data_IF_125334591862
#
_entry.id   IF_125334591862
#
_cell.length_a   1.000
_cell.length_b   1.000
_cell.length_c   1.000
_cell.angle_alpha   90.00
_cell.angle_beta   90.00
_cell.angle_gamma   90.00
#
_symmetry.space_group_name_H-M   'P 1'
#
loop_
_entity.id
_entity.type
_entity.pdbx_description
1 polymer ?
#
# COMPACT_ATOMS: atom_id res chain seq x y z
N UNK A 1 5.11 -0.62 17.24
CA UNK A 1 4.23 -1.86 17.02
C UNK A 1 4.58 -2.99 17.81
N UNK A 2 5.73 -3.76 17.31
CA UNK A 2 5.70 -4.91 17.47
C UNK A 2 6.72 -5.09 19.28
N UNK A 3 7.94 -4.03 18.54
CA UNK A 3 8.92 -3.36 20.18
C UNK A 3 8.31 -3.21 21.22
N UNK A 4 7.42 -2.09 21.10
CA UNK A 4 6.43 -1.91 22.12
C UNK A 4 5.56 -2.62 22.75
N UNK A 5 4.83 -3.79 22.11
CA UNK A 5 3.87 -5.00 22.33
C UNK A 5 5.04 -6.02 23.20
N UNK A 6 6.44 -6.10 22.58
CA UNK A 6 7.30 -7.52 23.67
C UNK A 6 7.67 -6.41 24.79
N UNK A 7 7.73 -5.14 24.93
CA UNK A 7 7.72 -5.01 25.97
C UNK A 7 6.58 -4.79 27.25
N UNK A 8 5.21 -4.98 27.02
CA UNK A 8 4.39 -5.37 27.26
C UNK A 8 4.35 -6.59 28.11
N UNK A 9 4.41 -7.73 26.11
CA UNK A 9 4.32 -9.11 26.76
C UNK A 9 5.55 -10.03 26.39
N UNK A 10 6.12 -9.82 27.20
CA UNK A 10 7.61 -10.51 26.92
C UNK A 10 7.72 -11.79 26.14
N UNK A 11 6.75 -12.94 26.76
CA UNK A 11 6.80 -14.10 26.51
C UNK A 11 5.67 -14.33 25.22
N UNK A 12 5.91 -13.35 24.43
CA UNK A 12 5.09 -13.85 22.90
C UNK A 12 5.98 -13.61 21.85
N UNK A 13 5.78 -14.58 21.23
CA UNK A 13 6.54 -14.76 20.09
C UNK A 13 5.59 -14.77 19.04
N UNK A 14 6.23 -14.29 17.79
CA UNK A 14 5.79 -13.94 16.26
C UNK A 14 6.28 -14.57 15.16
N UNK A 15 5.65 -14.81 14.73
CA UNK A 15 6.14 -15.56 13.20
C UNK A 15 5.86 -14.48 12.56
N UNK A 16 6.92 -13.80 11.75
CA UNK A 16 6.40 -12.49 10.60
C UNK A 16 6.90 -13.10 8.93
N UNK A 17 5.53 -12.98 8.30
CA UNK A 17 4.76 -13.33 7.40
C UNK A 17 5.15 -11.65 6.33
N UNK A 18 6.22 -11.49 5.48
CA UNK A 18 6.21 -10.41 4.25
C UNK A 18 6.12 -10.82 2.99
N UNK A 19 4.86 -10.83 2.62
CA UNK A 19 4.18 -10.55 1.17
C UNK A 19 3.45 -9.80 0.65
N UNK A 20 2.81 -10.02 -0.62
CA UNK A 20 1.65 -8.74 -0.94
C UNK A 20 0.49 -8.95 -0.28
N UNK A 21 -0.10 -8.04 -0.34
CA UNK A 21 -1.63 -8.20 0.30
C UNK A 21 -2.60 -8.81 -0.06
N UNK A 22 -2.83 -9.25 -0.98
CA UNK A 22 -3.39 -10.27 -2.02
C UNK A 22 -3.11 -11.90 -1.51
N UNK A 23 -1.83 -11.89 -1.19
CA UNK A 23 -1.18 -13.10 -0.60
C UNK A 23 -1.63 -13.53 0.89
N UNK A 24 -1.57 -12.38 1.69
CA UNK A 24 -1.38 -12.21 3.11
C UNK A 24 -3.13 -12.69 3.45
N UNK A 25 -3.79 -12.08 2.70
CA UNK A 25 -5.35 -11.71 2.55
C UNK A 25 -6.15 -13.55 2.95
N UNK A 26 -5.50 -14.09 1.49
CA UNK A 26 -5.99 -15.55 1.34
C UNK A 26 -5.79 -16.26 2.22
N UNK A 27 -4.12 -16.36 2.79
CA UNK A 27 -3.39 -16.68 4.08
C UNK A 27 -3.93 -16.41 5.26
N UNK A 28 -4.87 -15.49 6.12
CA UNK A 28 -5.55 -15.23 6.33
C UNK A 28 -6.64 -16.04 6.52
N UNK A 29 -7.64 -16.21 5.49
CA UNK A 29 -8.70 -16.45 5.02
C UNK A 29 -8.92 -18.62 5.30
N UNK A 30 -7.24 -18.92 5.05
CA UNK A 30 -7.02 -20.43 5.20
C UNK A 30 -6.96 -20.80 6.23
N UNK A 31 -6.18 -19.51 7.16
CA UNK A 31 -6.07 -19.72 8.79
C UNK A 31 -4.57 -20.08 9.05
N UNK A 32 -3.84 -19.46 7.98
CA UNK A 32 -2.72 -19.83 8.31
C UNK A 32 -1.75 -18.59 8.68
N UNK A 33 -2.20 -17.12 8.71
CA UNK A 33 -1.92 -16.03 9.51
C UNK A 33 -3.10 -15.71 10.46
N UNK A 34 -2.65 -15.21 11.52
CA UNK A 34 -3.50 -14.92 12.41
C UNK A 34 -4.41 -13.13 12.45
N UNK A 35 -3.63 -12.53 12.00
CA UNK A 35 -3.86 -11.42 11.64
C UNK A 35 -2.46 -10.31 10.64
N UNK A 36 -2.88 -9.33 10.10
CA UNK A 36 -2.64 -8.63 8.88
C UNK A 36 -2.64 -7.64 8.77
N UNK A 37 -1.73 -6.91 8.21
CA UNK A 37 -1.49 -5.19 7.99
C UNK A 37 -1.89 -5.11 6.38
N UNK A 38 -3.04 -4.94 5.68
CA UNK A 38 -3.29 -5.28 4.32
C UNK A 38 -3.34 -3.63 3.52
N UNK A 39 -2.33 -3.91 3.08
CA UNK A 39 -3.26 -2.68 2.06
C UNK A 39 -4.07 -2.65 0.47
N UNK A 40 -5.07 -1.88 0.46
CA UNK A 40 -6.43 -2.16 -0.20
C UNK A 40 -7.32 -2.80 0.55
N UNK A 41 -8.63 -2.85 -0.09
CA UNK A 41 -10.00 -3.08 0.42
C UNK A 41 -10.61 -4.35 -0.14
N UNK A 42 -10.24 -5.20 0.87
CA UNK A 42 -10.24 -7.08 0.62
C UNK A 42 -11.63 -7.19 1.30
N UNK A 43 -12.67 -7.80 1.01
CA UNK A 43 -13.97 -7.99 1.41
C UNK A 43 -14.07 -9.76 1.81
N UNK A 44 -14.43 -10.21 2.52
CA UNK A 44 -14.53 -11.44 3.80
C UNK A 44 -14.55 -11.35 5.00
N UNK A 45 -14.71 -12.89 5.58
CA UNK A 45 -15.37 -12.77 6.96
C UNK A 45 -14.20 -12.63 7.73
N UNK A 46 -13.73 -11.38 7.81
CA UNK A 46 -12.74 -10.31 8.75
C UNK A 46 -13.26 -8.93 9.29
N UNK A 47 -12.56 -9.00 10.79
CA UNK A 47 -12.57 -7.97 11.31
C UNK A 47 -11.81 -6.73 10.38
N UNK A 48 -12.21 -5.58 10.51
CA UNK A 48 -11.58 -4.51 9.32
C UNK A 48 -11.37 -3.10 10.53
N UNK A 49 -9.99 -2.81 10.75
CA UNK A 49 -9.43 -1.53 11.48
C UNK A 49 -9.12 -0.64 10.93
N UNK A 50 -9.54 0.44 10.27
CA UNK A 50 -8.34 1.34 9.72
C UNK A 50 -7.32 1.68 10.27
N UNK A 51 -6.16 1.52 9.45
CA UNK A 51 -4.90 2.50 9.91
C UNK A 51 -4.52 3.74 9.43
N UNK A 52 -4.20 3.47 8.67
CA UNK A 52 -4.09 4.84 7.17
C UNK A 52 -5.28 4.87 6.37
N UNK A 53 -4.54 5.84 5.63
CA UNK A 53 -5.46 6.46 4.10
C UNK A 53 -4.17 7.03 3.58
N UNK A 54 -3.66 6.62 2.57
CA UNK A 54 -2.69 7.31 1.89
C UNK A 54 -2.68 7.73 0.40
N UNK A 55 -2.36 8.75 0.59
CA UNK A 55 -2.54 9.02 -0.94
C UNK A 55 -1.22 9.14 -2.16
N UNK A 56 -2.22 8.74 -3.51
CA UNK A 56 -1.58 8.19 -4.77
C UNK A 56 -0.39 9.76 -5.25
N UNK A 57 0.84 9.26 -5.71
CA UNK A 57 1.24 10.38 -6.85
C UNK A 57 2.01 9.57 -7.90
N UNK A 58 1.98 10.87 -9.00
CA UNK A 58 2.81 10.95 -9.93
C UNK A 58 4.50 11.29 -9.11
N UNK A 59 4.84 10.56 -9.59
CA UNK A 59 6.71 10.83 -9.58
C UNK A 59 7.39 10.90 -10.70
N UNK A 60 8.16 11.63 -11.00
CA UNK A 60 8.58 12.70 -12.01
C UNK A 60 10.33 13.17 -11.70
N UNK A 61 11.21 12.64 -12.42
CA UNK A 61 12.28 13.86 -12.35
C UNK A 61 11.99 15.33 -12.40
N UNK A 62 11.48 15.49 -13.32
CA UNK A 62 11.15 17.15 -13.51
C UNK A 62 9.46 17.36 -13.91
N UNK A 63 8.88 18.22 -13.21
CA UNK A 63 7.91 18.58 -13.17
C UNK A 63 7.29 18.61 -14.70
N UNK A 64 5.94 17.64 -14.56
CA UNK A 64 5.64 17.47 -15.87
C UNK A 64 4.14 17.09 -15.54
N UNK A 65 3.17 17.61 -16.75
CA UNK A 65 1.88 17.92 -16.83
C UNK A 65 1.59 16.55 -17.07
N UNK A 66 0.68 16.19 -15.92
CA UNK A 66 -0.65 15.13 -16.09
C UNK A 66 -0.69 14.47 -17.94
N UNK A 67 -1.49 15.63 -18.14
CA UNK A 67 -1.85 15.49 -19.29
C UNK A 67 -0.95 14.85 -20.67
N UNK A 68 -0.26 15.15 -20.37
CA UNK A 68 1.47 14.30 -21.42
C UNK A 68 1.82 12.67 -21.51
N UNK A 69 1.15 12.55 -19.41
CA UNK A 69 1.62 11.26 -19.48
C UNK A 69 1.71 9.61 -20.57
N UNK A 70 0.96 9.74 -21.57
CA UNK A 70 0.83 8.78 -22.00
C UNK A 70 1.66 9.21 -23.50
N UNK A 71 2.74 10.02 -23.37
CA UNK A 71 3.58 10.63 -24.60
C UNK A 71 5.02 9.44 -23.51
N UNK A 72 4.73 9.27 -22.62
CA UNK A 72 5.77 9.17 -21.61
C UNK A 72 5.84 7.40 -20.93
N UNK A 73 7.25 6.69 -20.69
CA UNK A 73 7.05 5.98 -20.72
C UNK A 73 6.73 5.30 -19.32
N UNK A 74 5.79 4.71 -18.77
CA UNK A 74 5.18 4.67 -17.29
C UNK A 74 6.44 3.24 -16.61
N UNK A 75 7.14 3.54 -15.53
CA UNK A 75 7.93 2.58 -14.91
C UNK A 75 6.53 1.90 -13.80
N UNK A 76 6.92 0.63 -14.09
CA UNK A 76 5.84 -0.53 -13.59
C UNK A 76 7.02 -0.77 -12.56
N UNK A 77 5.90 -1.27 -11.49
CA UNK A 77 6.91 -1.99 -10.38
C UNK A 77 5.63 -3.01 -9.64
N UNK A 78 6.71 -4.38 -8.73
CA UNK A 78 5.66 -5.46 -8.17
C UNK A 78 4.68 -4.77 -7.31
N UNK A 79 3.45 -4.69 -6.95
CA UNK A 79 2.51 -4.47 -6.47
C UNK A 79 1.04 -5.20 -6.50
N UNK A 80 0.61 -5.01 -4.74
CA UNK A 80 -0.66 -5.75 -4.85
C UNK A 80 -1.99 -5.46 -5.87
N UNK A 81 -2.53 -6.71 -5.89
CA UNK A 81 -3.73 -6.23 -7.04
C UNK A 81 -4.66 -5.15 -7.13
N UNK A 82 -5.44 -4.81 -5.60
CA UNK A 82 -6.10 -3.23 -4.96
C UNK A 82 -5.43 -2.61 -5.25
N UNK A 83 -4.14 -2.05 -5.23
CA UNK A 83 -3.58 -0.75 -5.78
C UNK A 83 -3.58 -0.76 -7.45
N UNK A 84 -2.93 -1.88 -7.93
CA UNK A 84 -2.86 -1.96 -9.05
C UNK A 84 -4.32 -1.47 -9.61
N UNK A 85 -5.40 -2.02 -9.39
CA UNK A 85 -6.72 -1.26 -9.38
C UNK A 85 -7.30 -0.13 -9.43
N UNK A 86 -6.60 0.72 -8.54
CA UNK A 86 -6.81 1.67 -8.07
C UNK A 86 -6.43 2.79 -9.09
N UNK A 87 -4.70 2.64 -9.28
CA UNK A 87 -3.92 3.23 -10.18
C UNK A 87 -4.38 3.10 -11.89
N UNK A 88 -4.94 2.15 -12.29
CA UNK A 88 -5.57 1.57 -13.13
C UNK A 88 -7.03 2.50 -13.44
N UNK A 89 -7.72 2.30 -12.35
CA UNK A 89 -9.00 3.40 -12.52
C UNK A 89 -8.41 4.44 -12.54
N UNK A 90 -7.91 4.50 -11.78
CA UNK A 90 -7.41 6.47 -12.14
C UNK A 90 -6.91 6.78 -13.66
N UNK A 91 -6.36 6.08 -14.01
CA UNK A 91 -5.71 6.24 -15.21
C UNK A 91 -6.80 6.02 -16.45
N UNK A 92 -7.44 4.67 -16.46
CA UNK A 92 -8.82 4.95 -17.22
C UNK A 92 -9.92 5.86 -17.58
N UNK A 93 -9.92 6.43 -16.03
CA UNK A 93 -10.95 7.82 -16.23
C UNK A 93 -10.53 9.23 -16.48
N UNK A 94 -8.86 8.59 -16.39
CA UNK A 94 -8.48 10.35 -17.38
C UNK A 94 -7.83 10.08 -19.00
N UNK A 95 -7.36 8.94 -19.51
CA UNK A 95 -7.24 8.69 -20.18
C UNK A 95 -7.79 7.47 -21.03
N UNK A 96 -7.93 7.77 -22.67
CA UNK A 96 -8.70 6.90 -23.79
C UNK A 96 -7.79 5.67 -23.94
N UNK A 97 -6.76 6.08 -23.96
CA UNK A 97 -5.20 5.42 -24.86
C UNK A 97 -4.59 4.91 -23.48
N UNK A 98 -3.75 3.66 -23.78
CA UNK A 98 -2.99 2.57 -22.97
C UNK A 98 -1.26 3.61 -23.00
N UNK A 99 -1.10 4.23 -22.09
CA UNK A 99 0.04 4.81 -21.88
C UNK A 99 1.53 3.79 -22.28
N UNK A 100 2.10 4.27 -22.82
CA UNK A 100 3.49 3.79 -23.51
C UNK A 100 4.09 2.64 -22.67
N UNK A 101 3.92 1.28 -22.50
CA UNK A 101 4.11 0.80 -21.72
C UNK A 101 5.98 0.34 -21.79
N UNK A 102 6.59 -0.56 -20.94
CA UNK A 102 8.11 -0.75 -21.53
C UNK A 102 9.42 -0.71 -20.48
N UNK A 103 8.70 -0.38 -19.35
CA UNK A 103 9.61 -0.54 -17.92
C UNK A 103 9.17 -1.70 -16.99
N UNK A 104 9.74 -2.47 -16.38
CA UNK A 104 9.31 -3.17 -15.26
C UNK A 104 10.46 -3.42 -14.11
N UNK A 105 10.24 -2.37 -12.90
CA UNK A 105 11.27 -2.10 -12.30
C UNK A 105 11.47 -3.32 -11.20
N UNK A 106 10.82 -4.27 -11.16
CA UNK A 106 10.13 -5.73 -10.18
C UNK A 106 10.06 -4.89 -8.48
N UNK A 107 11.15 -3.86 -7.92
CA UNK A 107 10.24 -3.45 -6.89
C UNK A 107 10.55 -1.69 -7.04
N UNK A 108 9.94 -1.08 -6.13
CA UNK A 108 9.34 0.33 -6.21
C UNK A 108 10.84 1.02 -6.14
N UNK A 109 12.20 0.86 -4.84
CA UNK A 109 12.90 1.31 -5.19
C UNK A 109 13.64 1.42 -6.40
N UNK A 110 13.98 0.47 -7.44
CA UNK A 110 14.18 0.46 -8.54
C UNK A 110 13.68 0.93 -9.46
N UNK A 111 12.34 1.66 -9.24
CA UNK A 111 11.05 2.85 -10.09
C UNK A 111 12.02 3.85 -9.67
N UNK A 112 12.37 4.26 -8.49
CA UNK A 112 13.42 5.60 -8.31
C UNK A 112 14.13 5.84 -8.53
N UNK A 113 14.99 5.14 -8.61
CA UNK A 113 16.55 4.85 -9.74
C UNK A 113 16.50 5.29 -11.45
N UNK A 114 15.33 5.01 -11.68
CA UNK A 114 14.77 4.47 -13.33
C UNK A 114 14.18 6.29 -13.41
N UNK A 115 13.52 6.69 -12.60
CA UNK A 115 12.75 8.37 -12.92
C UNK A 115 14.16 8.90 -12.69
N UNK A 116 15.00 8.91 -11.73
CA UNK A 116 16.06 9.50 -11.79
C UNK A 116 16.94 9.96 -12.70
N UNK A 117 16.98 8.48 -13.07
CA UNK A 117 17.93 8.76 -14.73
C UNK A 117 17.00 8.80 -15.90
N UNK A 118 15.86 9.42 -15.99
CA UNK A 118 14.82 9.99 -17.22
C UNK A 118 14.36 8.68 -18.03
N UNK A 119 14.41 7.69 -17.31
CA UNK A 119 13.92 6.84 -18.39
C UNK A 119 12.09 6.79 -18.24
N UNK A 120 11.67 7.69 -17.47
CA UNK A 120 10.03 7.79 -17.03
C UNK A 120 9.09 8.36 -16.25
N UNK A 121 8.25 7.98 -15.65
CA UNK A 121 7.40 7.89 -14.81
C UNK A 121 6.93 6.91 -13.77
N UNK A 122 6.68 7.03 -12.81
CA UNK A 122 5.92 6.03 -11.82
C UNK A 122 4.48 6.79 -11.20
N UNK A 123 3.33 5.97 -10.88
CA UNK A 123 2.37 6.49 -10.50
C UNK A 123 2.05 5.35 -9.12
N UNK A 124 2.36 5.54 -7.73
CA UNK A 124 2.31 5.07 -6.69
C UNK A 124 1.89 5.72 -5.45
N UNK A 125 2.04 4.89 -4.56
CA UNK A 125 1.67 5.07 -2.90
C UNK A 125 2.62 5.27 -2.12
N UNK A 126 3.30 6.34 -1.67
CA UNK A 126 4.42 6.45 -1.09
C UNK A 126 4.56 5.75 0.09
N UNK A 127 5.55 4.75 0.89
CA UNK A 127 5.59 4.44 2.01
C UNK A 127 5.60 5.29 3.24
N UNK A 128 5.33 5.06 4.09
CA UNK A 128 4.75 5.73 5.32
C UNK A 128 6.50 6.44 5.63
N UNK A 129 7.30 6.23 5.96
CA UNK A 129 8.92 6.09 5.99
C UNK A 129 9.32 6.95 4.80
N UNK A 130 8.99 7.04 3.88
CA UNK A 130 9.58 7.45 2.47
C UNK A 130 9.87 8.72 2.51
N UNK A 131 11.77 8.58 2.15
CA UNK A 131 12.48 9.58 2.15
C UNK A 131 12.72 10.19 0.72
N UNK A 132 12.63 11.46 0.36
CA UNK A 132 13.06 11.54 -1.15
C UNK A 132 14.52 11.96 -1.51
N UNK A 133 15.20 10.56 -1.84
CA UNK A 133 16.59 10.92 -1.80
C UNK A 133 17.11 11.39 -3.20
N UNK A 134 16.47 11.41 -3.97
CA UNK A 134 16.48 11.63 -5.29
C UNK A 134 15.98 13.13 -5.93
N UNK A 135 15.24 13.62 -4.93
CA UNK A 135 14.69 14.64 -5.25
C UNK A 135 13.85 15.01 -6.14
N UNK A 136 13.19 14.18 -6.21
CA UNK A 136 12.28 13.79 -7.19
C UNK A 136 10.53 14.52 -6.97
N UNK A 137 10.21 15.06 -8.29
CA UNK A 137 8.88 15.91 -8.46
C UNK A 137 7.61 14.53 -8.02
N UNK A 138 6.52 15.42 -6.57
CA UNK A 138 5.90 14.33 -6.45
C UNK A 138 4.60 15.19 -6.60
N UNK A 139 4.03 14.79 -7.64
CA UNK A 139 2.43 15.56 -8.11
C UNK A 139 1.75 14.64 -7.04
N UNK A 140 0.48 15.20 -6.28
CA UNK A 140 -0.32 14.65 -5.63
C UNK A 140 -1.73 13.81 -6.95
N UNK A 141 -1.99 12.51 -7.10
CA UNK A 141 -2.70 12.17 -7.60
C UNK A 141 -4.53 12.55 -7.35
N UNK A 142 -5.19 13.17 -8.31
CA UNK A 142 -6.81 13.09 -8.18
C UNK A 142 -7.32 12.77 -9.65
N UNK A 143 -8.56 12.32 -8.98
CA UNK A 143 -9.49 11.93 -9.97
C UNK A 143 -10.07 13.59 -11.01
N UNK A 144 -10.99 13.41 -11.49
CA UNK A 144 -11.87 14.35 -13.09
C UNK A 144 -12.30 15.39 -11.93
N UNK A 145 -13.03 15.00 -10.64
CA UNK A 145 -13.85 15.21 -9.99
C UNK A 145 -13.01 16.31 -8.39
N UNK A 146 -12.06 15.57 -8.91
CA UNK A 146 -11.17 16.59 -8.00
C UNK A 146 -10.52 15.70 -6.24
N UNK A 147 -11.43 14.88 -6.47
CA UNK A 147 -11.05 14.34 -5.13
C UNK A 147 -9.65 13.23 -5.28
N UNK A 148 -9.12 13.46 -4.37
CA UNK A 148 -7.56 12.27 -4.28
C UNK A 148 -7.99 10.74 -4.25
N UNK A 149 -6.69 10.73 -5.12
CA UNK A 149 -6.69 8.79 -4.99
C UNK A 149 -6.00 8.27 -3.96
N UNK A 150 -6.74 7.45 -2.97
CA UNK A 150 -6.14 7.06 -1.96
C UNK A 150 -6.17 5.66 -1.46
N UNK A 151 -5.51 4.95 -0.94
CA UNK A 151 -5.54 3.69 -0.62
C UNK A 151 -5.72 3.38 0.87
N UNK A 152 -6.54 2.48 1.41
CA UNK A 152 -6.27 1.87 2.83
C UNK A 152 -5.26 1.44 2.73
N UNK A 153 -5.22 1.64 4.22
CA UNK A 153 -4.26 0.04 5.03
C UNK A 153 -5.09 -0.16 6.24
N UNK A 154 -5.34 -1.52 6.24
CA UNK A 154 -6.22 -2.16 7.23
C UNK A 154 -5.43 -3.11 8.07
N UNK A 155 -5.82 -2.85 9.65
CA UNK A 155 -5.26 -4.30 10.73
C UNK A 155 -6.57 -4.98 10.47
N UNK A 156 -6.58 -6.40 9.68
CA UNK A 156 -7.30 -7.46 9.67
C UNK A 156 -6.80 -8.80 10.67
N UNK A 157 -7.97 -9.39 11.21
CA UNK A 157 -8.04 -10.65 11.77
C UNK A 157 -9.64 -11.29 11.40
N UNK A 158 -9.04 -12.85 11.34
CA UNK A 158 -10.51 -13.31 11.18
C UNK A 158 -11.86 -13.47 12.02
N UNK A 159 -12.55 -13.31 11.40
CA UNK A 159 -13.97 -13.43 12.18
C UNK A 159 -14.33 -14.77 12.97
N UNK A 160 -13.95 -15.73 12.20
CA UNK A 160 -14.19 -17.52 12.39
C UNK A 160 -13.00 -18.29 13.20
N UNK A 161 -12.07 -17.74 12.95
CA UNK A 161 -10.91 -18.38 13.65
C UNK A 161 -10.99 -18.42 15.30
N UNK A 162 -10.88 -19.13 16.00
CA UNK A 162 -10.65 -19.16 17.60
C UNK A 162 -9.30 -18.54 17.92
N UNK A 163 -9.22 -17.92 19.23
CA UNK A 163 -8.43 -16.63 19.51
C UNK A 163 -7.75 -17.33 20.42
N UNK A 164 -6.66 -17.70 20.66
CA UNK A 164 -6.11 -17.93 21.43
C UNK A 164 -6.15 -16.32 22.68
N UNK A 165 -5.53 -16.68 24.07
CA UNK A 165 -5.48 -15.34 24.79
C UNK A 165 -4.46 -14.52 24.33
N UNK A 166 -3.12 -14.99 24.10
CA UNK A 166 -2.19 -14.12 23.17
C UNK A 166 -2.54 -13.09 22.13
N UNK A 167 -3.70 -14.08 21.39
CA UNK A 167 -4.18 -13.31 20.29
C UNK A 167 -5.10 -12.69 20.14
N UNK A 168 -5.79 -12.54 21.09
CA UNK A 168 -6.66 -11.56 21.88
C UNK A 168 -5.91 -10.32 22.32
N UNK A 169 -5.14 -10.52 23.68
CA UNK A 169 -4.13 -9.33 24.11
C UNK A 169 -3.93 -8.81 22.98
N UNK A 170 -2.99 -9.29 21.81
CA UNK A 170 -2.39 -8.31 20.92
C UNK A 170 -3.56 -8.13 20.11
N UNK A 171 -4.25 -8.28 19.77
CA UNK A 171 -5.62 -7.61 18.82
C UNK A 171 -6.06 -6.42 20.04
N UNK A 172 -6.34 -6.19 21.27
CA UNK A 172 -6.94 -5.35 21.76
C UNK A 172 -6.10 -4.33 22.16
N UNK A 173 -4.57 -4.93 22.04
CA UNK A 173 -3.06 -3.52 22.47
C UNK A 173 -3.51 -3.02 20.59
N UNK A 174 -3.33 -3.32 19.83
CA UNK A 174 -3.52 -2.97 18.65
C UNK A 174 -4.77 -1.62 18.02
N UNK A 175 -5.69 -2.40 18.25
CA UNK A 175 -6.70 -1.40 18.60
C UNK A 175 -6.82 -0.31 19.68
N UNK A 176 -6.53 -0.41 20.76
CA UNK A 176 -6.25 0.81 21.37
C UNK A 176 -5.05 1.55 21.24
N UNK A 177 -4.26 0.92 20.66
CA UNK A 177 -3.08 2.04 20.34
C UNK A 177 -3.62 2.92 18.67
N UNK A 178 -3.95 2.85 18.00
CA UNK A 178 -4.70 3.36 16.93
C UNK A 178 -5.79 3.92 17.55
N UNK A 179 -6.86 3.54 18.54
CA UNK A 179 -7.57 4.98 19.32
C UNK A 179 -6.86 6.50 19.65
N UNK A 180 -5.43 5.78 20.07
CA UNK A 180 -4.72 7.01 20.54
C UNK A 180 -4.81 7.77 19.83
N UNK A 181 -4.13 7.14 18.32
CA UNK A 181 -3.34 7.99 17.05
C UNK A 181 -4.18 8.61 16.34
N UNK A 182 -5.76 8.72 16.92
CA UNK A 182 -6.83 9.26 16.26
C UNK A 182 -7.03 10.61 16.88
#
# INVERSE_FOLDING_TARGET
VLSSYSEVCPNTSFEIVNEQSDVLFRKMLEGSIDVGFIRGDYEGPVHKVLIAQNQGYLVTKEPMDINELPKYHRIQYKTNDRTSEILQGWWDERFKEKGKSGIFAGYIDFAWQMIDSGLGYACCFLPYNFKNEYNLCLTPLTYKDGSPVMRNTWFLYSKNKRRSQALEQFIDYIEKELKLEQ
#
